data_IF_321758224161
#
_entry.id   IF_321758224161
#
_cell.length_a   1.000
_cell.length_b   1.000
_cell.length_c   1.000
_cell.angle_alpha   90.00
_cell.angle_beta   90.00
_cell.angle_gamma   90.00
#
_symmetry.space_group_name_H-M   'P 1'
#
loop_
_entity.id
_entity.type
_entity.pdbx_description
1 polymer ?
#
# COMPACT_ATOMS: atom_id res chain seq x y z
N UNK A 1 24.81 0.90 8.01
CA UNK A 1 23.47 0.06 7.19
C UNK A 1 22.87 -0.28 8.48
N UNK A 2 23.19 -1.01 9.57
CA UNK A 2 22.69 -1.62 10.66
C UNK A 2 21.96 -0.85 11.44
N UNK A 3 21.65 1.17 11.40
CA UNK A 3 20.65 1.44 12.05
C UNK A 3 19.38 1.63 11.08
N UNK A 4 19.17 1.01 9.74
CA UNK A 4 18.52 1.88 8.91
C UNK A 4 17.51 0.09 8.82
N UNK A 5 18.37 -0.65 8.67
CA UNK A 5 17.47 -2.04 8.83
C UNK A 5 16.49 -2.28 10.53
N UNK A 6 17.13 -1.96 11.14
CA UNK A 6 16.19 -1.69 12.69
C UNK A 6 15.38 -0.65 12.64
N UNK A 7 15.71 0.19 12.16
CA UNK A 7 14.30 1.10 11.92
C UNK A 7 13.15 0.18 11.15
N UNK A 8 13.84 -0.17 9.71
CA UNK A 8 12.90 -1.10 8.71
C UNK A 8 11.44 -2.23 9.71
N UNK A 9 12.92 -2.62 10.12
CA UNK A 9 11.85 -4.18 11.33
C UNK A 9 11.00 -3.46 12.39
N UNK A 10 11.50 -2.46 13.09
CA UNK A 10 10.83 -1.86 13.74
C UNK A 10 9.68 -1.09 13.23
N UNK A 11 9.38 -0.53 12.27
CA UNK A 11 8.08 0.01 11.27
C UNK A 11 7.70 -1.22 10.69
N UNK A 12 8.03 -1.82 10.45
CA UNK A 12 6.79 -2.90 9.94
C UNK A 12 6.28 -3.76 10.46
N UNK A 13 6.77 -3.43 12.26
CA UNK A 13 6.04 -4.06 13.25
C UNK A 13 4.94 -3.38 13.92
N UNK A 14 5.32 -2.25 13.54
CA UNK A 14 4.45 -1.14 14.27
C UNK A 14 3.25 -0.82 13.33
N UNK A 15 3.87 -0.98 12.08
CA UNK A 15 2.80 -0.20 10.76
C UNK A 15 1.91 -1.30 10.54
N UNK A 16 2.45 -2.56 9.73
CA UNK A 16 1.63 -3.63 9.28
C UNK A 16 1.25 -4.58 10.72
N UNK A 17 2.09 -5.00 11.64
CA UNK A 17 1.28 -6.08 12.38
C UNK A 17 0.39 -5.36 13.65
N UNK A 18 0.92 -4.36 13.95
CA UNK A 18 0.64 -3.91 15.30
C UNK A 18 -1.19 -2.89 14.54
N UNK A 19 -1.05 -2.84 13.60
CA UNK A 19 -2.08 -1.52 13.23
C UNK A 19 -3.02 -2.39 12.18
N UNK A 20 -3.91 -3.41 12.97
CA UNK A 20 -4.54 -4.02 12.01
C UNK A 20 -5.63 -3.34 10.73
N UNK A 21 -6.03 -1.76 11.51
CA UNK A 21 -6.99 -0.75 10.94
C UNK A 21 -6.36 -0.69 9.44
N UNK A 22 -5.39 -0.33 9.51
CA UNK A 22 -4.68 0.15 8.60
C UNK A 22 -4.52 -0.97 7.58
N UNK A 23 -3.78 -2.57 7.98
CA UNK A 23 -3.66 -3.35 6.91
C UNK A 23 -5.11 -3.91 6.63
N UNK A 24 -5.95 -3.55 7.48
CA UNK A 24 -7.57 -3.83 6.71
C UNK A 24 -8.00 -3.33 5.20
N UNK A 25 -7.99 -1.60 5.83
CA UNK A 25 -8.44 -0.92 4.59
C UNK A 25 -7.53 -1.13 3.40
N UNK A 26 -6.20 -0.79 3.74
CA UNK A 26 -4.87 -1.40 2.84
C UNK A 26 -5.11 -2.44 1.70
N UNK A 27 -5.07 -3.55 2.22
CA UNK A 27 -5.14 -5.02 1.77
C UNK A 27 -6.49 -5.74 1.75
N UNK A 28 -7.03 -5.72 3.13
CA UNK A 28 -8.25 -6.12 3.02
C UNK A 28 -9.54 -6.31 2.50
N UNK A 29 -9.71 -4.93 2.51
CA UNK A 29 -11.05 -4.11 1.89
C UNK A 29 -11.23 -4.29 -0.07
N UNK A 30 -10.09 -3.96 -0.78
CA UNK A 30 -9.81 -3.77 -1.62
C UNK A 30 -10.05 -5.60 -2.19
N UNK A 31 -9.60 -6.55 -1.26
CA UNK A 31 -9.48 -8.18 -1.73
C UNK A 31 -10.99 -8.14 -1.37
N UNK A 32 -11.27 -7.83 -0.55
CA UNK A 32 -12.94 -8.49 -0.23
C UNK A 32 -13.91 -7.64 -1.31
N UNK A 33 -13.72 -6.23 -1.61
CA UNK A 33 -14.70 -5.79 -2.88
C UNK A 33 -14.35 -6.09 -3.72
N UNK A 34 -12.94 -6.94 -4.28
CA UNK A 34 -12.79 -7.52 -5.54
C UNK A 34 -13.48 -8.83 -5.81
N UNK A 35 -13.58 -9.40 -4.75
CA UNK A 35 -14.60 -11.06 -4.19
C UNK A 35 -16.41 -10.11 -4.66
N UNK A 36 -16.61 -9.56 -4.14
CA UNK A 36 -17.70 -9.33 -3.69
C UNK A 36 -18.53 -8.54 -5.02
N UNK A 37 -18.01 -8.25 -5.88
CA UNK A 37 -18.23 -7.64 -7.20
C UNK A 37 -17.93 -8.63 -8.57
N UNK A 38 -16.75 -9.16 -7.99
CA UNK A 38 -16.50 -10.18 -9.43
C UNK A 38 -17.21 -11.27 -9.05
N UNK A 39 -17.69 -12.02 -7.92
CA UNK A 39 -18.32 -13.16 -7.80
C UNK A 39 -19.91 -13.18 -7.24
N UNK A 40 -19.46 -12.46 -5.80
CA UNK A 40 -21.19 -12.59 -5.68
C UNK A 40 -22.24 -11.30 -6.28
N UNK A 41 -21.50 -10.17 -6.87
CA UNK A 41 -22.97 -9.39 -7.19
C UNK A 41 -22.81 -9.31 -8.93
N UNK A 42 -21.52 -9.87 -9.77
CA UNK A 42 -21.48 -10.05 -11.01
C UNK A 42 -22.96 -10.54 -11.14
N UNK A 43 -23.19 -10.37 -12.45
CA UNK A 43 -24.67 -11.42 -13.26
C UNK A 43 -24.18 -10.89 -14.89
N UNK A 44 -24.52 -12.32 -15.72
CA UNK A 44 -23.60 -11.92 -16.71
C UNK A 44 -23.71 -13.62 -17.48
N UNK A 45 -23.00 -13.73 -18.90
CA UNK A 45 -22.77 -14.46 -19.43
C UNK A 45 -21.02 -15.25 -18.65
N UNK A 46 -20.55 -16.08 -18.30
CA UNK A 46 -19.16 -16.34 -17.72
C UNK A 46 -18.16 -15.90 -18.55
N UNK A 47 -18.14 -15.78 -20.27
CA UNK A 47 -17.25 -14.60 -20.13
C UNK A 47 -17.70 -13.19 -20.04
N UNK A 48 -18.06 -12.69 -20.14
CA UNK A 48 -18.26 -11.52 -19.51
C UNK A 48 -18.12 -11.18 -18.34
N UNK A 49 -18.35 -11.79 -17.00
CA UNK A 49 -17.62 -12.23 -16.30
C UNK A 49 -16.37 -12.19 -15.94
N UNK A 50 -15.56 -13.18 -16.87
CA UNK A 50 -14.00 -13.05 -16.76
C UNK A 50 -13.62 -11.58 -16.95
N UNK A 51 -14.23 -10.92 -18.34
CA UNK A 51 -13.77 -9.65 -18.42
C UNK A 51 -13.58 -8.70 -17.56
N UNK A 52 -15.01 -9.26 -17.06
CA UNK A 52 -14.83 -7.96 -15.53
C UNK A 52 -14.26 -8.06 -14.77
N UNK A 53 -13.89 -9.01 -14.15
CA UNK A 53 -12.66 -9.67 -13.57
C UNK A 53 -11.51 -9.56 -13.25
N UNK A 54 -10.96 -9.87 -14.61
CA UNK A 54 -9.51 -9.25 -14.94
C UNK A 54 -9.69 -7.36 -15.10
N UNK A 55 -10.63 -7.11 -15.48
CA UNK A 55 -10.53 -5.20 -15.75
C UNK A 55 -10.83 -4.72 -14.31
N UNK A 56 -11.65 -4.85 -13.31
CA UNK A 56 -11.92 -4.85 -11.97
C UNK A 56 -10.87 -5.02 -10.96
N UNK A 57 -9.86 -6.26 -11.06
CA UNK A 57 -8.53 -6.30 -10.55
C UNK A 57 -7.36 -5.32 -11.04
N UNK A 58 -7.43 -4.81 -11.95
CA UNK A 58 -6.52 -4.35 -11.84
C UNK A 58 -7.19 -2.56 -11.38
N UNK A 59 -7.89 -2.30 -11.26
CA UNK A 59 -8.67 -1.16 -10.91
C UNK A 59 -8.33 -1.27 -9.14
N UNK A 60 -8.93 -2.52 -8.70
CA UNK A 60 -8.58 -2.77 -7.11
C UNK A 60 -7.33 -2.58 -6.62
N UNK A 61 -6.27 -3.11 -7.20
CA UNK A 61 -5.30 -3.14 -7.85
C UNK A 61 -4.55 -1.25 -7.43
N UNK A 62 -4.94 -0.71 -8.10
CA UNK A 62 -4.65 0.88 -8.26
C UNK A 62 -5.18 1.41 -7.36
N UNK A 63 -6.42 0.76 -6.52
CA UNK A 63 -7.34 1.61 -5.79
C UNK A 63 -6.49 1.08 -4.22
N UNK A 64 -6.24 -0.01 -4.27
CA UNK A 64 -5.12 -0.31 -3.06
C UNK A 64 -4.20 0.88 -2.67
N UNK A 65 -3.62 0.75 -3.80
CA UNK A 65 -2.04 1.89 -3.83
C UNK A 65 -2.44 2.96 -3.51
N UNK A 66 -3.54 3.98 -4.35
CA UNK A 66 -3.70 4.54 -4.25
C UNK A 66 -4.26 5.07 -2.43
N UNK A 67 -4.95 4.47 -1.92
CA UNK A 67 -5.75 4.36 -0.74
C UNK A 67 -4.19 5.02 0.52
N UNK A 68 -3.44 4.03 -0.07
CA UNK A 68 -2.36 3.95 0.73
C UNK A 68 -1.29 4.79 0.82
N UNK A 69 -0.90 5.45 -0.50
CA UNK A 69 -0.18 6.70 -0.40
C UNK A 69 -0.55 7.92 -0.46
N UNK A 70 -2.28 8.14 -0.66
CA UNK A 70 -2.68 9.41 -0.31
C UNK A 70 -2.80 9.81 1.07
N UNK A 71 -3.29 8.15 2.01
CA UNK A 71 -3.99 8.23 3.51
C UNK A 71 -3.36 8.05 4.40
N UNK A 72 -2.57 6.55 3.78
CA UNK A 72 -1.86 5.92 4.81
C UNK A 72 -0.70 6.09 4.89
N UNK A 73 0.10 6.85 4.38
CA UNK A 73 1.42 7.44 4.89
C UNK A 73 1.21 8.54 5.69
N UNK A 74 0.16 9.89 4.99
CA UNK A 74 -0.27 11.23 5.78
C UNK A 74 -0.59 10.45 7.05
N UNK A 75 -1.54 9.37 7.41
CA UNK A 75 -1.79 9.24 8.56
C UNK A 75 -0.91 8.49 10.01
N UNK A 76 -0.06 8.11 8.84
CA UNK A 76 0.84 7.76 10.30
C UNK A 76 1.95 8.15 10.75
N UNK A 77 2.39 9.10 9.47
CA UNK A 77 3.07 10.60 9.95
C UNK A 77 2.51 11.73 10.72
N UNK A 78 1.30 11.65 10.56
CA UNK A 78 0.32 12.91 11.57
C UNK A 78 0.57 12.08 12.95
N UNK A 79 -0.33 10.95 12.87
CA UNK A 79 0.18 9.93 14.41
C UNK A 79 1.37 9.98 15.04
N UNK A 80 2.54 10.15 14.36
CA UNK A 80 3.84 9.40 14.60
C UNK A 80 4.63 11.13 15.39
N UNK A 81 3.99 12.30 14.71
CA UNK A 81 4.05 13.48 14.81
C UNK A 81 3.40 13.98 16.39
N UNK A 82 2.21 13.43 16.33
CA UNK A 82 1.40 13.43 17.77
C UNK A 82 2.12 13.02 18.66
N UNK A 83 2.56 11.77 18.45
CA UNK A 83 2.89 10.96 19.90
C UNK A 83 4.85 11.76 19.89
N UNK A 84 4.81 12.59 19.27
CA UNK A 84 6.68 13.41 19.75
C UNK A 84 7.80 12.46 19.35
N UNK A 85 7.35 11.08 18.29
CA UNK A 85 8.38 10.33 17.70
C UNK A 85 9.73 10.94 16.92
N UNK A 86 9.22 11.57 16.24
CA UNK A 86 10.00 12.87 15.06
C UNK A 86 10.67 13.30 15.68
N UNK A 87 10.39 14.00 17.03
CA UNK A 87 10.82 15.07 18.01
C UNK A 87 11.84 14.23 19.07
N UNK A 88 11.54 13.05 19.32
CA UNK A 88 12.68 12.58 20.06
C UNK A 88 13.39 11.77 19.20
N UNK A 89 13.75 11.43 18.15
CA UNK A 89 14.52 11.00 16.77
C UNK A 89 15.04 11.79 16.59
N UNK A 90 14.82 13.27 16.48
CA UNK A 90 15.64 14.49 15.98
C UNK A 90 16.81 14.70 17.26
N UNK A 91 16.55 14.63 18.33
CA UNK A 91 17.40 14.66 19.28
C UNK A 91 18.42 13.42 19.81
N UNK A 92 18.37 12.17 18.98
CA UNK A 92 19.38 11.57 18.61
C UNK A 92 20.73 11.72 17.51
N UNK A 93 21.63 11.36 18.28
CA UNK A 93 22.94 11.71 17.12
C UNK A 93 22.52 11.35 15.50
N UNK A 94 21.75 10.16 15.26
CA UNK A 94 21.60 10.05 13.52
C UNK A 94 20.15 10.78 13.05
N UNK A 95 19.56 11.98 14.22
CA UNK A 95 18.79 12.47 13.37
C UNK A 95 17.16 11.99 12.82
N UNK A 96 16.43 12.53 12.42
CA UNK A 96 15.16 11.65 11.54
C UNK A 96 15.27 11.54 10.42
N UNK A 97 16.40 11.79 9.58
CA UNK A 97 17.06 11.11 8.30
C UNK A 97 16.04 9.65 7.87
N UNK A 98 17.02 8.52 8.44
CA UNK A 98 16.64 7.53 8.59
C UNK A 98 15.03 6.84 9.27
N UNK A 99 14.37 7.85 9.41
CA UNK A 99 12.81 7.40 9.53
C UNK A 99 11.75 7.58 8.47
N UNK A 100 12.29 8.77 7.67
CA UNK A 100 11.80 9.01 6.13
C UNK A 100 12.25 8.09 5.58
N UNK A 101 13.29 7.43 5.20
CA UNK A 101 13.77 6.23 4.52
C UNK A 101 12.81 5.07 4.80
N UNK A 102 13.33 4.72 5.88
CA UNK A 102 12.56 3.34 6.55
C UNK A 102 11.08 3.36 6.33
N UNK A 103 10.58 4.84 6.43
CA UNK A 103 9.16 4.72 6.11
C UNK A 103 8.27 4.56 4.56
N UNK A 104 9.17 5.09 3.74
CA UNK A 104 9.01 4.88 2.45
C UNK A 104 9.18 3.38 1.85
N UNK A 105 10.19 2.80 2.55
CA UNK A 105 10.64 1.43 2.26
C UNK A 105 10.14 0.48 2.57
N UNK A 106 8.69 0.73 3.73
CA UNK A 106 8.24 -0.10 4.41
C UNK A 106 6.34 0.17 3.99
N UNK A 107 6.78 1.25 3.23
CA UNK A 107 5.00 1.27 2.19
C UNK A 107 5.42 1.19 1.26
N UNK A 108 6.60 1.18 0.42
CA UNK A 108 6.50 0.79 -0.69
C UNK A 108 6.20 -0.94 -1.01
N UNK A 109 7.57 -2.02 0.29
CA UNK A 109 6.96 -3.03 0.64
C UNK A 109 5.46 -3.76 0.55
N UNK A 110 4.93 -2.50 1.67
CA UNK A 110 2.85 -2.88 2.15
C UNK A 110 2.66 -3.10 0.29
N UNK A 111 2.74 -2.31 -0.19
CA UNK A 111 1.86 -1.81 -1.52
C UNK A 111 2.54 -2.99 -3.20
N UNK A 112 3.64 -3.30 -2.61
CA UNK A 112 3.73 -4.50 -3.24
C UNK A 112 3.16 -5.56 -3.12
N UNK A 113 3.30 -5.99 -1.23
CA UNK A 113 2.07 -7.33 -1.14
C UNK A 113 1.38 -7.29 -1.31
N UNK A 114 0.37 -5.69 -1.30
CA UNK A 114 -1.17 -5.87 -1.84
C UNK A 114 -1.14 -6.33 -3.18
N UNK A 115 -0.50 -5.74 -3.74
CA UNK A 115 -0.49 -6.27 -5.74
C UNK A 115 -0.01 -7.81 -5.47
N UNK A 116 1.23 -8.19 -4.83
CA UNK A 116 0.60 -9.84 -4.96
C UNK A 116 -0.55 -10.61 -4.67
N UNK A 117 -0.93 -10.21 -3.64
CA UNK A 117 -1.85 -10.54 -2.58
C UNK A 117 -3.44 -10.68 -3.60
N UNK A 118 -3.40 -9.42 -4.46
CA UNK A 118 -4.30 -9.16 -5.09
C UNK A 118 -4.33 -10.04 -6.76
N UNK A 119 -3.18 -10.19 -6.92
CA UNK A 119 -3.07 -11.06 -7.92
C UNK A 119 -3.38 -12.25 -7.94
N UNK A 120 -3.13 -12.99 -6.32
CA UNK A 120 -3.31 -14.65 -6.09
C UNK A 120 -4.52 -14.32 -6.09
N UNK A 121 -5.71 -13.34 -5.04
CA UNK A 121 -6.83 -13.84 -5.24
C UNK A 121 -7.56 -13.88 -6.69
N UNK A 122 -7.18 -12.86 -7.53
CA UNK A 122 -7.16 -12.76 -9.37
C UNK A 122 -7.17 -14.38 -9.73
N UNK A 123 -5.58 -15.28 -9.59
CA UNK A 123 -5.81 -16.09 -9.65
C UNK A 123 -6.62 -17.65 -8.96
N UNK A 124 -6.83 -17.44 -7.58
CA UNK A 124 -7.73 -18.29 -7.26
C UNK A 124 -9.24 -18.04 -7.42
N UNK A 125 -10.06 -17.23 -7.69
CA UNK A 125 -10.86 -16.99 -8.13
C UNK A 125 -11.32 -17.33 -9.47
N UNK A 126 -10.89 -16.89 -10.26
CA UNK A 126 -11.19 -16.38 -11.80
C UNK A 126 -10.24 -17.32 -12.70
N UNK A 127 -9.07 -18.02 -11.84
CA UNK A 127 -7.66 -18.55 -12.74
C UNK A 127 -7.41 -17.50 -13.73
N UNK A 128 -7.24 -16.38 -13.62
CA UNK A 128 -6.93 -15.32 -13.99
C UNK A 128 -5.01 -15.75 -14.30
N UNK A 129 -4.86 -16.04 -15.66
CA UNK A 129 -3.56 -15.81 -15.82
C UNK A 129 -2.62 -15.02 -16.30
N UNK A 130 -2.39 -13.90 -15.78
CA UNK A 130 -1.19 -12.62 -15.84
C UNK A 130 -0.06 -13.66 -16.26
N UNK A 131 0.72 -13.21 -17.19
CA UNK A 131 2.17 -13.64 -17.98
C UNK A 131 2.73 -12.82 -16.66
N UNK A 132 4.15 -13.33 -16.40
CA UNK A 132 5.11 -12.54 -15.66
C UNK A 132 5.36 -11.37 -16.35
N UNK A 133 5.45 -10.72 -17.05
CA UNK A 133 5.44 -9.56 -18.55
C UNK A 133 4.41 -8.49 -17.65
N UNK A 134 2.97 -9.10 -17.42
CA UNK A 134 1.72 -8.23 -17.89
C UNK A 134 2.14 -7.81 -15.98
N UNK A 135 2.18 -8.95 -15.22
CA UNK A 135 2.62 -9.02 -13.22
C UNK A 135 3.04 -7.55 -13.24
N UNK A 136 4.92 -7.85 -13.51
CA UNK A 136 5.83 -7.10 -13.11
C UNK A 136 5.63 -5.49 -13.71
N UNK A 137 4.82 -5.16 -15.43
CA UNK A 137 4.39 -4.06 -16.04
C UNK A 137 3.38 -3.47 -14.85
N UNK A 138 2.69 -4.03 -14.41
CA UNK A 138 1.63 -3.52 -13.07
C UNK A 138 2.35 -3.42 -11.93
N UNK A 139 3.13 -3.49 -11.71
CA UNK A 139 4.26 -3.60 -10.42
C UNK A 139 4.50 -1.76 -10.77
N UNK A 140 5.43 -2.25 -11.95
CA UNK A 140 6.12 -1.11 -12.23
C UNK A 140 5.27 0.21 -12.36
N UNK A 141 4.68 0.14 -13.23
CA UNK A 141 3.52 1.43 -13.05
C UNK A 141 2.52 2.15 -11.92
N UNK A 142 2.20 0.75 -10.93
CA UNK A 142 1.64 1.00 -9.95
C UNK A 142 3.10 1.82 -8.84
N UNK A 143 4.15 1.47 -9.08
CA UNK A 143 5.27 1.98 -8.47
C UNK A 143 5.73 3.62 -8.57
N UNK A 144 5.78 3.46 -10.02
CA UNK A 144 5.77 4.91 -10.60
C UNK A 144 4.33 5.94 -10.37
N UNK A 145 3.36 5.18 -10.36
CA UNK A 145 2.14 6.44 -10.24
C UNK A 145 2.01 6.68 -8.53
N UNK A 146 3.12 6.10 -7.62
CA UNK A 146 2.56 5.98 -6.23
C UNK A 146 3.91 7.27 -5.91
N UNK A 147 5.03 7.48 -6.38
CA UNK A 147 5.96 8.38 -6.10
C UNK A 147 5.41 9.67 -6.12
N UNK A 148 4.47 10.35 -6.72
CA UNK A 148 4.23 11.80 -7.28
C UNK A 148 3.24 12.49 -5.81
N UNK A 149 2.39 10.73 -5.45
CA UNK A 149 1.36 11.18 -4.56
C UNK A 149 1.64 11.34 -3.17
N UNK A 150 3.52 10.02 -2.94
CA UNK A 150 3.57 9.77 -1.85
C UNK A 150 4.29 11.42 -1.66
N UNK A 151 4.83 12.16 -2.29
CA UNK A 151 5.34 13.34 -2.18
C UNK A 151 4.17 14.40 -1.73
N UNK A 152 2.86 14.71 -2.45
CA UNK A 152 1.79 14.97 -1.77
C UNK A 152 1.45 14.44 -0.11
N UNK A 153 1.49 13.27 0.08
CA UNK A 153 1.22 13.21 1.60
C UNK A 153 2.55 13.84 2.75
N UNK A 154 3.59 13.30 2.03
CA UNK A 154 4.48 14.42 2.85
C UNK A 154 4.75 15.62 2.96
N UNK A 155 4.26 16.35 1.65
CA UNK A 155 4.07 17.87 1.23
C UNK A 155 2.80 18.38 2.50
N UNK A 156 1.78 17.71 2.78
CA UNK A 156 0.49 17.79 3.43
C UNK A 156 0.68 17.88 4.74
N UNK A 157 2.21 17.27 5.29
CA UNK A 157 2.60 17.02 6.45
C UNK A 157 3.34 18.31 6.84
N UNK A 158 4.40 18.44 5.93
CA UNK A 158 4.96 19.46 6.39
C UNK A 158 4.02 21.04 6.38
N UNK A 159 3.10 20.77 5.40
CA UNK A 159 2.58 22.04 5.62
C UNK A 159 1.45 22.26 6.69
N UNK A 160 1.20 21.23 7.39
CA UNK A 160 0.32 21.43 8.77
C UNK A 160 0.97 21.85 9.89
N UNK A 161 2.65 22.48 9.75
CA UNK A 161 3.43 23.12 10.51
C UNK A 161 3.06 24.79 10.46
N UNK A 162 2.00 25.12 10.72
CA UNK A 162 1.58 26.23 10.91
C UNK A 162 -0.52 26.09 11.66
#
# INVERSE_FOLDING_TARGET
MKTLGYQISFNTKRIFLRNFSYSFFTILMPIGFYVLFTKVLVSGTAAQELVFAKQYLGSMIVYSVLINAMFGLGQIMQGDRQQELILALSLTPKGAKYYYLSIGIVMSAINILSIILMQLVGRLTWQINLSITESLSVVIVVILGTLPLMGLGILRVCLETK
#
